data_IF_177898588936
#
_entry.id   IF_177898588936
#
_cell.length_a   1.000
_cell.length_b   1.000
_cell.length_c   1.000
_cell.angle_alpha   90.00
_cell.angle_beta   90.00
_cell.angle_gamma   90.00
#
_symmetry.space_group_name_H-M   'P 1'
#
loop_
_entity.id
_entity.type
_entity.pdbx_description
1 polymer ?
2 polymer ?
3 polymer ?
4 non-polymer ?
5 non-polymer ?
6 water ?
#
loop_
_entity_poly.entity_id
_entity_poly.type
_entity_poly.pdbx_seq_one_letter_code
_entity_poly.pdbx_strand_id
2 'polydeoxyribonucleotide' '(DT)(DC)(DA)(8OG)(DG)(DG)(DG)(DT)(DC)(DC)(DT)' ?
3 'polydeoxyribonucleotide' '(DA)(DG)(DG)(DA)(DC)(DC)(DC)' ?
#
# COMPACT_ATOMS: atom_id res chain seq x y z
N UNK A 27 -17.69 9.47 -16.32
CA UNK A 27 -17.15 8.12 -16.55
C UNK A 27 -15.63 8.09 -16.53
N UNK A 28 -15.04 7.72 -15.39
CA UNK A 28 -13.59 7.56 -15.31
C UNK A 28 -13.21 6.11 -15.61
N UNK A 29 -11.99 5.92 -16.10
CA UNK A 29 -11.43 4.58 -16.24
C UNK A 29 -10.14 4.52 -15.44
N UNK A 30 -10.23 3.84 -14.31
CA UNK A 30 -9.15 3.76 -13.35
C UNK A 30 -8.58 2.34 -13.34
N UNK A 31 -7.29 2.22 -13.09
CA UNK A 31 -6.64 0.93 -12.91
C UNK A 31 -5.92 0.82 -11.59
N UNK A 32 -6.05 -0.34 -10.95
CA UNK A 32 -5.36 -0.64 -9.72
C UNK A 32 -4.31 -1.71 -10.00
N UNK A 33 -3.06 -1.42 -9.67
CA UNK A 33 -2.01 -2.40 -9.90
C UNK A 33 -1.53 -2.95 -8.58
N UNK A 34 -1.50 -4.27 -8.49
CA UNK A 34 -1.19 -4.91 -7.23
C UNK A 34 -0.20 -6.03 -7.46
N UNK A 35 1.02 -5.83 -6.96
CA UNK A 35 2.08 -6.81 -7.18
C UNK A 35 1.90 -8.02 -6.31
N UNK A 36 2.13 -9.17 -6.91
CA UNK A 36 2.10 -10.41 -6.18
C UNK A 36 3.27 -10.62 -5.21
N UNK A 37 2.93 -10.96 -3.95
CA UNK A 37 3.90 -11.25 -2.91
C UNK A 37 5.20 -10.45 -3.08
N UNK A 38 5.08 -9.13 -2.99
CA UNK A 38 6.13 -8.21 -3.40
C UNK A 38 7.52 -8.53 -2.85
N UNK A 39 7.67 -8.51 -1.53
CA UNK A 39 8.99 -8.72 -0.93
C UNK A 39 9.61 -10.00 -1.47
N UNK A 40 8.87 -11.09 -1.39
CA UNK A 40 9.33 -12.37 -1.88
C UNK A 40 9.79 -12.24 -3.32
N UNK A 41 8.96 -11.61 -4.15
CA UNK A 41 9.34 -11.39 -5.54
C UNK A 41 10.70 -10.73 -5.62
N UNK A 42 10.86 -9.63 -4.90
CA UNK A 42 12.11 -8.90 -4.95
C UNK A 42 13.24 -9.81 -4.53
N UNK A 43 13.00 -10.59 -3.47
CA UNK A 43 14.01 -11.54 -3.04
C UNK A 43 14.32 -12.53 -4.14
N UNK A 44 13.29 -13.19 -4.66
CA UNK A 44 13.49 -14.23 -5.67
C UNK A 44 14.28 -13.72 -6.86
N UNK A 45 14.15 -12.44 -7.15
CA UNK A 45 14.92 -11.86 -8.23
C UNK A 45 16.39 -11.79 -7.81
N UNK A 46 16.63 -11.53 -6.54
CA UNK A 46 17.99 -11.48 -6.03
C UNK A 46 18.73 -12.81 -6.10
N UNK A 47 18.35 -13.75 -5.24
CA UNK A 47 18.90 -15.11 -5.26
C UNK A 47 17.94 -16.10 -5.93
N UNK A 48 18.07 -16.26 -7.26
CA UNK A 48 17.16 -17.09 -8.05
C UNK A 48 17.08 -18.52 -7.54
N UNK A 49 18.07 -18.93 -6.76
CA UNK A 49 18.12 -20.25 -6.14
C UNK A 49 16.86 -20.54 -5.31
N UNK A 50 16.06 -19.51 -5.04
CA UNK A 50 14.87 -19.70 -4.23
C UNK A 50 13.56 -19.66 -5.03
N UNK A 51 13.69 -19.50 -6.35
CA UNK A 51 12.55 -19.40 -7.25
C UNK A 51 11.63 -20.62 -7.24
N UNK A 52 12.22 -21.79 -7.01
CA UNK A 52 11.44 -23.03 -7.00
C UNK A 52 11.06 -23.41 -5.57
N UNK A 53 11.77 -22.85 -4.60
CA UNK A 53 11.56 -23.18 -3.20
C UNK A 53 10.58 -22.23 -2.55
N UNK A 54 9.66 -22.79 -1.75
CA UNK A 54 8.68 -21.97 -1.03
C UNK A 54 9.42 -20.99 -0.14
N UNK A 55 8.94 -19.76 -0.08
CA UNK A 55 9.73 -18.70 0.54
C UNK A 55 8.91 -17.86 1.49
N UNK A 56 9.54 -17.52 2.61
CA UNK A 56 8.95 -16.61 3.57
C UNK A 56 9.92 -15.45 3.72
N UNK A 57 9.36 -14.24 3.87
CA UNK A 57 10.18 -13.07 4.17
C UNK A 57 9.89 -12.67 5.61
N UNK A 58 10.97 -12.54 6.37
CA UNK A 58 10.89 -12.51 7.81
C UNK A 58 11.21 -11.17 8.43
N UNK A 59 10.40 -10.79 9.41
CA UNK A 59 10.62 -9.58 10.18
C UNK A 59 10.42 -9.96 11.64
N UNK A 60 11.48 -9.85 12.43
CA UNK A 60 11.46 -10.37 13.80
C UNK A 60 10.91 -11.79 13.75
N UNK A 61 9.76 -12.00 14.39
CA UNK A 61 9.17 -13.33 14.50
C UNK A 61 8.03 -13.54 13.51
N UNK A 62 7.80 -12.58 12.64
CA UNK A 62 6.73 -12.70 11.66
C UNK A 62 7.21 -13.14 10.29
N UNK A 63 6.36 -13.89 9.59
CA UNK A 63 6.52 -14.05 8.16
C UNK A 63 5.50 -13.13 7.52
N UNK A 64 5.98 -12.02 6.97
CA UNK A 64 5.09 -10.99 6.46
C UNK A 64 4.49 -11.37 5.12
N UNK A 65 5.27 -12.07 4.31
CA UNK A 65 4.80 -12.52 2.99
C UNK A 65 5.60 -13.73 2.52
N UNK A 66 4.98 -14.53 1.65
CA UNK A 66 5.62 -15.74 1.12
C UNK A 66 5.28 -15.88 -0.35
N UNK A 67 6.15 -16.51 -1.11
CA UNK A 67 5.84 -16.77 -2.50
C UNK A 67 4.70 -17.79 -2.59
N UNK A 68 4.12 -17.97 -3.77
CA UNK A 68 2.95 -18.83 -3.89
C UNK A 68 3.30 -20.27 -3.63
N UNK A 69 4.49 -20.66 -4.07
CA UNK A 69 5.07 -21.95 -3.77
C UNK A 69 4.91 -22.32 -2.29
N UNK A 70 4.54 -21.36 -1.46
CA UNK A 70 4.54 -21.56 -0.02
C UNK A 70 3.18 -21.30 0.62
N UNK A 71 2.40 -20.39 0.05
CA UNK A 71 1.01 -20.24 0.48
C UNK A 71 0.33 -21.55 0.18
N UNK A 72 0.87 -22.26 -0.81
CA UNK A 72 0.37 -23.57 -1.22
C UNK A 72 0.30 -24.49 0.00
N UNK A 73 1.18 -24.23 0.96
CA UNK A 73 1.31 -25.08 2.14
C UNK A 73 0.80 -24.42 3.43
N UNK A 74 -0.32 -23.71 3.31
CA UNK A 74 -0.97 -23.13 4.47
C UNK A 74 -0.36 -21.85 5.01
N UNK A 75 0.91 -21.60 4.67
CA UNK A 75 1.59 -20.41 5.13
C UNK A 75 0.80 -19.17 4.72
N UNK A 76 0.60 -18.25 5.65
CA UNK A 76 -0.19 -17.06 5.38
C UNK A 76 0.55 -15.77 5.73
N UNK A 77 0.23 -14.70 5.00
CA UNK A 77 0.82 -13.38 5.24
C UNK A 77 0.71 -13.01 6.73
N UNK A 78 1.75 -12.35 7.24
CA UNK A 78 1.83 -12.05 8.67
C UNK A 78 1.50 -13.30 9.47
N UNK A 79 2.43 -14.24 9.52
CA UNK A 79 2.24 -15.47 10.28
C UNK A 79 3.48 -15.85 11.08
N UNK A 80 3.24 -16.17 12.35
CA UNK A 80 4.27 -16.62 13.29
C UNK A 80 5.29 -17.54 12.63
N UNK A 81 6.56 -17.41 13.03
CA UNK A 81 7.60 -18.32 12.54
C UNK A 81 7.50 -19.71 13.18
N UNK A 82 6.78 -19.82 14.29
CA UNK A 82 6.55 -21.15 14.86
C UNK A 82 5.42 -21.85 14.10
N UNK A 83 4.31 -21.15 13.90
CA UNK A 83 3.23 -21.65 13.06
C UNK A 83 3.73 -21.85 11.63
N UNK A 84 4.61 -20.93 11.19
CA UNK A 84 5.18 -21.00 9.85
C UNK A 84 6.01 -22.27 9.64
N UNK A 85 7.12 -22.36 10.37
CA UNK A 85 8.04 -23.49 10.26
C UNK A 85 7.34 -24.84 10.40
N UNK A 86 6.46 -24.95 11.39
CA UNK A 86 5.76 -26.22 11.61
C UNK A 86 4.94 -26.64 10.38
N UNK A 87 3.98 -25.81 10.03
CA UNK A 87 3.14 -26.03 8.85
C UNK A 87 3.98 -26.37 7.62
N UNK A 88 5.21 -25.88 7.62
CA UNK A 88 6.09 -26.12 6.48
C UNK A 88 7.54 -26.02 6.91
N UNK A 89 8.08 -27.11 7.43
CA UNK A 89 9.49 -27.13 7.85
C UNK A 89 10.41 -27.11 6.63
N UNK A 90 9.82 -27.01 5.44
CA UNK A 90 10.62 -26.88 4.23
C UNK A 90 10.71 -25.40 3.87
N UNK A 91 10.09 -24.58 4.71
CA UNK A 91 10.04 -23.13 4.52
C UNK A 91 11.43 -22.50 4.52
N UNK A 92 11.75 -21.75 3.47
CA UNK A 92 12.99 -20.97 3.43
C UNK A 92 12.71 -19.55 3.89
N UNK A 93 13.70 -18.90 4.49
CA UNK A 93 13.47 -17.58 5.06
C UNK A 93 14.60 -16.61 4.75
N UNK A 94 14.23 -15.39 4.39
CA UNK A 94 15.15 -14.27 4.30
C UNK A 94 14.64 -13.16 5.22
N UNK A 95 15.58 -12.37 5.73
CA UNK A 95 15.22 -11.25 6.59
C UNK A 95 14.80 -10.06 5.75
N UNK A 96 13.67 -9.47 6.06
CA UNK A 96 13.20 -8.33 5.30
C UNK A 96 13.00 -7.07 6.12
N UNK A 97 13.69 -6.96 7.24
CA UNK A 97 13.54 -5.80 8.12
C UNK A 97 14.01 -4.51 7.45
N UNK A 98 15.06 -4.61 6.66
CA UNK A 98 15.54 -3.48 5.90
C UNK A 98 14.73 -3.37 4.62
N UNK A 99 13.94 -2.31 4.51
CA UNK A 99 13.03 -2.12 3.37
C UNK A 99 13.71 -1.53 2.14
N UNK A 100 15.00 -1.23 2.26
CA UNK A 100 15.71 -0.49 1.24
C UNK A 100 15.46 -0.96 -0.20
N UNK A 101 15.75 -2.23 -0.45
CA UNK A 101 15.60 -2.77 -1.79
C UNK A 101 14.13 -2.79 -2.23
N UNK A 102 13.22 -3.09 -1.33
CA UNK A 102 11.79 -3.08 -1.65
C UNK A 102 11.36 -1.69 -2.05
N UNK A 103 11.83 -0.71 -1.29
CA UNK A 103 11.42 0.66 -1.52
C UNK A 103 11.89 1.08 -2.90
N UNK A 104 13.12 0.73 -3.24
CA UNK A 104 13.68 1.13 -4.53
C UNK A 104 12.91 0.53 -5.69
N UNK A 105 12.63 -0.77 -5.62
CA UNK A 105 11.83 -1.41 -6.65
C UNK A 105 10.44 -0.78 -6.71
N UNK A 106 9.86 -0.52 -5.54
CA UNK A 106 8.59 0.18 -5.45
C UNK A 106 8.57 1.44 -6.31
N UNK A 107 9.61 2.27 -6.21
CA UNK A 107 9.66 3.49 -7.01
C UNK A 107 9.98 3.23 -8.48
N UNK A 108 10.67 2.13 -8.75
CA UNK A 108 10.87 1.79 -10.15
C UNK A 108 9.52 1.43 -10.79
N UNK A 109 8.68 0.75 -10.03
CA UNK A 109 7.37 0.37 -10.54
C UNK A 109 6.51 1.59 -10.83
N UNK A 110 6.39 2.49 -9.86
CA UNK A 110 5.53 3.62 -10.10
C UNK A 110 6.06 4.57 -11.17
N UNK A 111 7.38 4.79 -11.18
CA UNK A 111 7.96 5.60 -12.25
C UNK A 111 7.62 5.01 -13.60
N UNK A 112 7.61 3.68 -13.66
CA UNK A 112 7.25 3.00 -14.89
C UNK A 112 5.80 3.30 -15.26
N UNK A 113 4.91 3.24 -14.28
CA UNK A 113 3.51 3.55 -14.56
C UNK A 113 3.33 5.05 -14.87
N UNK A 114 4.12 5.91 -14.23
CA UNK A 114 4.00 7.33 -14.51
C UNK A 114 4.27 7.62 -15.99
N UNK A 115 4.89 6.67 -16.66
CA UNK A 115 5.28 6.87 -18.04
C UNK A 115 4.10 6.60 -18.99
N UNK A 116 3.20 5.72 -18.57
CA UNK A 116 1.97 5.49 -19.32
C UNK A 116 1.10 6.73 -19.21
N UNK A 117 0.86 7.17 -17.97
CA UNK A 117 0.11 8.38 -17.70
C UNK A 117 0.59 8.98 -16.38
N UNK A 118 0.80 10.29 -16.36
CA UNK A 118 1.55 10.94 -15.27
C UNK A 118 0.91 10.88 -13.88
N UNK A 119 -0.40 10.66 -13.81
CA UNK A 119 -1.09 10.70 -12.53
C UNK A 119 -1.18 9.33 -11.87
N UNK A 120 -0.20 9.05 -11.01
CA UNK A 120 -0.14 7.77 -10.33
C UNK A 120 -0.15 7.97 -8.83
N UNK A 121 -1.08 7.27 -8.17
CA UNK A 121 -1.19 7.32 -6.73
C UNK A 121 -0.67 6.01 -6.14
N UNK A 122 0.32 6.11 -5.25
CA UNK A 122 0.87 4.96 -4.58
C UNK A 122 0.00 4.62 -3.38
N UNK A 123 -0.03 3.34 -3.01
CA UNK A 123 -0.67 2.91 -1.78
C UNK A 123 0.18 1.80 -1.22
N UNK A 124 1.00 2.13 -0.23
CA UNK A 124 2.01 1.21 0.26
C UNK A 124 3.10 1.05 -0.78
N UNK A 125 3.91 0.02 -0.64
CA UNK A 125 5.00 -0.20 -1.59
C UNK A 125 4.61 -0.99 -2.82
N UNK A 126 3.46 -1.67 -2.78
CA UNK A 126 3.13 -2.64 -3.83
C UNK A 126 1.82 -2.41 -4.54
N UNK A 127 1.24 -1.23 -4.37
CA UNK A 127 -0.02 -0.88 -5.04
C UNK A 127 0.02 0.52 -5.66
N UNK A 128 -0.52 0.64 -6.87
CA UNK A 128 -0.61 1.92 -7.55
C UNK A 128 -1.98 2.07 -8.19
N UNK A 129 -2.49 3.30 -8.19
CA UNK A 129 -3.65 3.62 -8.99
C UNK A 129 -3.22 4.52 -10.11
N UNK A 130 -3.76 4.28 -11.30
CA UNK A 130 -3.54 5.19 -12.40
C UNK A 130 -4.89 5.54 -13.00
N UNK A 131 -5.11 6.83 -13.22
CA UNK A 131 -6.31 7.27 -13.90
C UNK A 131 -6.07 7.21 -15.41
N UNK A 132 -6.78 6.30 -16.08
CA UNK A 132 -6.53 6.04 -17.49
C UNK A 132 -7.49 6.78 -18.42
N UNK A 133 -8.33 7.64 -17.87
CA UNK A 133 -9.44 8.20 -18.67
C UNK A 133 -8.96 8.97 -19.89
N UNK A 134 -8.07 9.93 -19.70
CA UNK A 134 -7.59 10.75 -20.81
C UNK A 134 -6.89 9.88 -21.84
N UNK A 135 -6.23 8.84 -21.38
CA UNK A 135 -5.47 7.96 -22.28
C UNK A 135 -6.44 7.13 -23.10
N UNK A 136 -7.47 6.62 -22.44
CA UNK A 136 -8.50 5.85 -23.12
C UNK A 136 -9.17 6.65 -24.24
N UNK A 137 -9.51 7.91 -23.96
CA UNK A 137 -10.10 8.80 -24.96
C UNK A 137 -9.16 8.99 -26.14
N UNK A 138 -7.91 9.32 -25.85
CA UNK A 138 -6.92 9.56 -26.88
C UNK A 138 -6.89 8.39 -27.85
N UNK A 139 -6.93 7.18 -27.32
CA UNK A 139 -6.85 6.01 -28.18
C UNK A 139 -8.07 5.91 -29.06
N UNK A 140 -9.24 5.95 -28.44
CA UNK A 140 -10.49 5.78 -29.16
C UNK A 140 -10.58 6.71 -30.36
N UNK A 141 -10.21 7.97 -30.18
CA UNK A 141 -10.23 8.92 -31.28
C UNK A 141 -9.40 8.46 -32.46
N UNK A 142 -8.29 7.80 -32.18
CA UNK A 142 -7.38 7.34 -33.22
C UNK A 142 -7.98 6.16 -33.97
N UNK A 143 -9.03 5.58 -33.39
CA UNK A 143 -9.69 4.43 -33.98
C UNK A 143 -10.79 4.84 -34.94
N UNK A 144 -11.07 3.96 -35.90
CA UNK A 144 -12.20 4.12 -36.82
C UNK A 144 -13.21 3.01 -36.57
N UNK A 145 -14.42 3.17 -37.13
CA UNK A 145 -15.51 2.22 -36.90
C UNK A 145 -15.09 0.76 -37.07
N UNK A 146 -14.25 0.52 -38.08
CA UNK A 146 -13.80 -0.83 -38.39
C UNK A 146 -13.12 -1.54 -37.21
N UNK A 147 -12.01 -0.98 -36.74
CA UNK A 147 -11.23 -1.58 -35.65
C UNK A 147 -11.92 -1.43 -34.29
N UNK A 148 -13.02 -0.68 -34.29
CA UNK A 148 -13.86 -0.58 -33.10
C UNK A 148 -14.76 -1.80 -33.02
N UNK A 149 -14.75 -2.60 -34.09
CA UNK A 149 -15.62 -3.77 -34.18
C UNK A 149 -15.66 -4.70 -32.96
N UNK A 150 -14.60 -5.40 -32.53
CA UNK A 150 -13.17 -5.42 -32.94
C UNK A 150 -12.33 -5.16 -31.68
N UNK A 151 -12.70 -4.15 -30.92
CA UNK A 151 -12.13 -3.95 -29.60
C UNK A 151 -12.44 -5.15 -28.74
N UNK A 152 -11.40 -5.76 -28.16
CA UNK A 152 -11.57 -6.96 -27.36
C UNK A 152 -11.03 -6.73 -25.96
N UNK A 153 -11.33 -7.63 -25.04
CA UNK A 153 -10.82 -7.53 -23.68
C UNK A 153 -9.44 -8.13 -23.58
N UNK A 154 -8.62 -7.57 -22.70
CA UNK A 154 -7.45 -8.26 -22.20
C UNK A 154 -7.74 -8.74 -20.78
N UNK A 155 -7.68 -10.05 -20.57
CA UNK A 155 -7.90 -10.62 -19.26
C UNK A 155 -9.33 -11.05 -18.98
N UNK A 156 -9.65 -11.18 -17.69
CA UNK A 156 -10.96 -11.61 -17.26
C UNK A 156 -11.96 -10.45 -17.24
N UNK A 157 -13.21 -10.77 -17.56
CA UNK A 157 -14.30 -9.86 -17.31
C UNK A 157 -14.96 -10.36 -16.05
N UNK A 158 -15.16 -9.48 -15.08
CA UNK A 158 -15.72 -9.89 -13.80
C UNK A 158 -17.10 -10.53 -13.97
N UNK A 159 -17.27 -11.70 -13.35
CA UNK A 159 -18.56 -12.37 -13.31
C UNK A 159 -18.99 -12.84 -14.69
N UNK A 160 -18.02 -13.12 -15.56
CA UNK A 160 -18.30 -13.52 -16.95
C UNK A 160 -19.34 -12.68 -17.65
N UNK A 161 -19.51 -11.43 -17.22
CA UNK A 161 -20.52 -10.59 -17.81
C UNK A 161 -20.30 -10.44 -19.31
N UNK A 162 -21.37 -10.18 -20.04
CA UNK A 162 -21.31 -10.10 -21.50
C UNK A 162 -20.99 -8.70 -21.95
N UNK A 163 -20.15 -8.59 -22.95
CA UNK A 163 -19.77 -7.28 -23.46
C UNK A 163 -20.75 -6.78 -24.50
N UNK A 164 -21.13 -5.52 -24.39
CA UNK A 164 -21.94 -4.90 -25.40
C UNK A 164 -21.10 -3.85 -26.08
N UNK A 165 -20.59 -4.20 -27.25
CA UNK A 165 -19.72 -3.31 -28.02
C UNK A 165 -20.34 -1.96 -28.33
N UNK A 166 -21.64 -1.81 -28.10
CA UNK A 166 -22.32 -0.59 -28.46
C UNK A 166 -22.45 0.27 -27.23
N UNK A 167 -22.09 -0.32 -26.09
CA UNK A 167 -22.06 0.42 -24.85
C UNK A 167 -20.75 1.17 -24.74
N UNK A 168 -20.82 2.49 -24.81
CA UNK A 168 -19.62 3.32 -24.82
C UNK A 168 -18.80 3.07 -23.55
N UNK A 169 -19.49 2.85 -22.43
CA UNK A 169 -18.81 2.54 -21.18
C UNK A 169 -18.10 1.19 -21.27
N UNK A 170 -18.71 0.22 -21.94
CA UNK A 170 -18.07 -1.07 -22.12
C UNK A 170 -16.79 -0.95 -22.92
N UNK A 171 -16.89 -0.20 -24.00
CA UNK A 171 -15.77 -0.02 -24.91
C UNK A 171 -14.60 0.67 -24.21
N UNK A 172 -14.91 1.62 -23.34
CA UNK A 172 -13.84 2.37 -22.68
C UNK A 172 -13.12 1.51 -21.63
N UNK A 173 -13.89 0.76 -20.86
CA UNK A 173 -13.31 -0.16 -19.90
C UNK A 173 -12.45 -1.24 -20.58
N UNK A 174 -12.72 -1.55 -21.83
CA UNK A 174 -11.95 -2.61 -22.51
C UNK A 174 -10.62 -2.06 -22.99
N UNK A 175 -10.62 -0.81 -23.43
CA UNK A 175 -9.38 -0.16 -23.81
C UNK A 175 -8.52 -0.09 -22.56
N UNK A 176 -9.15 0.29 -21.45
CA UNK A 176 -8.51 0.27 -20.15
C UNK A 176 -7.84 -1.07 -19.89
N UNK A 177 -8.55 -2.16 -20.17
CA UNK A 177 -7.99 -3.48 -19.94
C UNK A 177 -6.77 -3.70 -20.82
N UNK A 178 -6.75 -3.05 -21.97
CA UNK A 178 -5.65 -3.20 -22.90
C UNK A 178 -4.42 -2.45 -22.38
N UNK A 179 -4.66 -1.27 -21.81
CA UNK A 179 -3.56 -0.50 -21.26
C UNK A 179 -3.03 -1.20 -20.01
N UNK A 180 -3.94 -1.73 -19.20
CA UNK A 180 -3.55 -2.50 -18.04
C UNK A 180 -2.59 -3.61 -18.45
N UNK A 181 -2.96 -4.37 -19.45
CA UNK A 181 -2.14 -5.48 -19.89
C UNK A 181 -0.76 -5.01 -20.36
N UNK A 182 -0.70 -3.87 -21.04
CA UNK A 182 0.57 -3.33 -21.51
C UNK A 182 1.44 -2.95 -20.32
N UNK A 183 0.82 -2.39 -19.29
CA UNK A 183 1.51 -2.05 -18.06
C UNK A 183 2.09 -3.32 -17.45
N UNK A 184 1.26 -4.33 -17.28
CA UNK A 184 1.70 -5.56 -16.65
C UNK A 184 2.84 -6.20 -17.43
N UNK A 185 2.78 -6.13 -18.75
CA UNK A 185 3.85 -6.71 -19.55
C UNK A 185 5.13 -5.88 -19.43
N UNK A 186 4.99 -4.57 -19.49
CA UNK A 186 6.13 -3.68 -19.33
C UNK A 186 6.84 -3.95 -18.00
N UNK A 187 6.05 -4.20 -16.96
CA UNK A 187 6.61 -4.35 -15.63
C UNK A 187 7.42 -5.60 -15.57
N UNK A 188 6.99 -6.61 -16.29
CA UNK A 188 7.68 -7.88 -16.23
C UNK A 188 8.92 -7.82 -17.13
N UNK A 189 8.75 -7.29 -18.33
CA UNK A 189 9.85 -7.22 -19.29
C UNK A 189 10.97 -6.25 -18.89
N UNK A 190 10.61 -5.17 -18.22
CA UNK A 190 11.58 -4.16 -17.82
C UNK A 190 12.07 -4.32 -16.39
N UNK A 191 11.24 -4.90 -15.52
CA UNK A 191 11.60 -5.01 -14.12
C UNK A 191 11.52 -6.44 -13.58
N UNK A 192 11.09 -7.38 -14.41
CA UNK A 192 10.98 -8.77 -13.99
C UNK A 192 9.88 -9.00 -12.97
N UNK A 193 9.01 -8.00 -12.79
CA UNK A 193 7.95 -8.11 -11.79
C UNK A 193 6.59 -8.58 -12.32
N UNK A 194 5.86 -9.25 -11.45
CA UNK A 194 4.61 -9.90 -11.79
C UNK A 194 3.54 -9.31 -10.86
N UNK A 195 2.31 -9.25 -11.34
CA UNK A 195 1.24 -8.61 -10.57
C UNK A 195 -0.14 -8.63 -11.21
N UNK A 196 -1.13 -8.22 -10.42
CA UNK A 196 -2.50 -8.17 -10.91
C UNK A 196 -2.91 -6.74 -11.23
N UNK A 197 -3.86 -6.58 -12.13
CA UNK A 197 -4.49 -5.30 -12.35
C UNK A 197 -6.00 -5.46 -12.32
N UNK A 198 -6.69 -4.40 -11.92
CA UNK A 198 -8.13 -4.41 -11.98
C UNK A 198 -8.56 -3.10 -12.60
N UNK A 199 -9.40 -3.17 -13.62
CA UNK A 199 -9.88 -1.95 -14.27
C UNK A 199 -11.36 -1.71 -13.94
N UNK A 200 -11.69 -0.47 -13.62
CA UNK A 200 -13.04 -0.10 -13.20
C UNK A 200 -13.24 1.40 -13.27
N UNK A 201 -14.38 1.87 -12.78
CA UNK A 201 -14.79 3.25 -13.02
C UNK A 201 -14.49 4.18 -11.85
N UNK A 202 -13.99 3.61 -10.77
CA UNK A 202 -13.47 4.39 -9.65
C UNK A 202 -12.44 3.57 -8.85
N UNK A 203 -11.81 4.20 -7.86
CA UNK A 203 -10.75 3.57 -7.09
C UNK A 203 -11.19 2.38 -6.26
N UNK A 204 -12.34 2.50 -5.60
CA UNK A 204 -12.91 1.42 -4.81
C UNK A 204 -13.06 0.13 -5.63
N UNK A 205 -13.67 0.25 -6.79
CA UNK A 205 -14.02 -0.91 -7.59
C UNK A 205 -12.77 -1.51 -8.24
N UNK A 206 -11.92 -0.62 -8.75
CA UNK A 206 -10.65 -1.06 -9.32
C UNK A 206 -9.90 -1.92 -8.31
N UNK A 207 -9.83 -1.46 -7.07
CA UNK A 207 -9.09 -2.19 -6.05
C UNK A 207 -9.81 -3.47 -5.66
N UNK A 208 -11.14 -3.39 -5.55
CA UNK A 208 -11.92 -4.58 -5.26
C UNK A 208 -11.81 -5.63 -6.36
N UNK A 209 -11.80 -5.20 -7.62
CA UNK A 209 -11.77 -6.18 -8.70
C UNK A 209 -10.39 -6.76 -9.05
N UNK A 210 -9.30 -6.11 -8.63
CA UNK A 210 -7.95 -6.50 -9.06
C UNK A 210 -7.54 -7.82 -8.45
N UNK A 211 -8.13 -8.15 -7.31
CA UNK A 211 -7.84 -9.41 -6.64
C UNK A 211 -8.74 -10.61 -6.97
N UNK A 212 -9.71 -10.44 -7.85
CA UNK A 212 -10.60 -11.56 -8.17
C UNK A 212 -9.85 -12.76 -8.76
N UNK A 213 -8.91 -12.51 -9.66
CA UNK A 213 -8.05 -13.58 -10.16
C UNK A 213 -6.59 -13.32 -9.82
N UNK A 214 -6.03 -14.12 -8.92
CA UNK A 214 -4.61 -14.03 -8.57
C UNK A 214 -3.98 -15.40 -8.78
N UNK A 215 -2.66 -15.44 -9.04
CA UNK A 215 -1.84 -14.24 -9.20
C UNK A 215 -1.61 -13.89 -10.66
N UNK A 216 -0.94 -12.76 -10.90
CA UNK A 216 -0.50 -12.40 -12.24
C UNK A 216 -1.62 -12.48 -13.27
N UNK A 217 -2.76 -11.91 -12.93
CA UNK A 217 -3.90 -11.87 -13.83
C UNK A 217 -4.58 -10.53 -13.68
N UNK A 218 -5.44 -10.19 -14.63
CA UNK A 218 -6.20 -8.96 -14.52
C UNK A 218 -7.66 -9.20 -14.87
N UNK A 219 -8.52 -8.38 -14.30
CA UNK A 219 -9.93 -8.48 -14.57
C UNK A 219 -10.55 -7.10 -14.59
N UNK A 220 -11.60 -6.96 -15.40
CA UNK A 220 -12.24 -5.68 -15.63
C UNK A 220 -13.68 -5.75 -15.17
N UNK A 221 -14.20 -4.63 -14.69
CA UNK A 221 -15.52 -4.61 -14.08
C UNK A 221 -16.43 -3.80 -14.94
N UNK A 222 -17.43 -4.46 -15.53
CA UNK A 222 -18.48 -3.72 -16.24
C UNK A 222 -19.50 -3.21 -15.24
N UNK A 223 -20.09 -2.05 -15.53
CA UNK A 223 -20.98 -1.41 -14.56
C UNK A 223 -22.13 -2.28 -14.06
N UNK A 224 -22.78 -3.03 -14.94
CA UNK A 224 -23.93 -3.79 -14.44
C UNK A 224 -23.54 -4.94 -13.52
N UNK A 225 -22.25 -5.09 -13.23
CA UNK A 225 -21.81 -6.13 -12.30
C UNK A 225 -21.33 -5.55 -10.98
N UNK A 226 -21.45 -4.24 -10.85
CA UNK A 226 -21.00 -3.54 -9.65
C UNK A 226 -21.64 -4.00 -8.34
N UNK A 227 -22.96 -4.20 -8.35
CA UNK A 227 -23.61 -4.67 -7.13
C UNK A 227 -23.08 -6.06 -6.80
N UNK A 228 -23.03 -6.90 -7.82
CA UNK A 228 -22.55 -8.24 -7.64
C UNK A 228 -21.21 -8.23 -6.90
N UNK A 229 -20.26 -7.43 -7.39
CA UNK A 229 -18.94 -7.32 -6.77
C UNK A 229 -18.97 -6.92 -5.29
N UNK A 230 -19.73 -5.88 -4.96
CA UNK A 230 -19.69 -5.42 -3.57
C UNK A 230 -20.43 -6.37 -2.66
N UNK A 231 -21.49 -7.00 -3.18
CA UNK A 231 -22.22 -7.94 -2.36
C UNK A 231 -21.43 -9.25 -2.21
N UNK A 232 -20.41 -9.42 -3.03
CA UNK A 232 -19.57 -10.60 -2.90
C UNK A 232 -18.73 -10.57 -1.62
N UNK A 233 -18.58 -9.38 -1.03
CA UNK A 233 -17.81 -9.26 0.23
C UNK A 233 -18.55 -9.89 1.39
N UNK A 234 -17.82 -10.35 2.41
CA UNK A 234 -18.47 -11.02 3.53
C UNK A 234 -18.44 -10.24 4.84
N UNK A 235 -17.42 -9.40 4.98
CA UNK A 235 -17.29 -8.57 6.16
C UNK A 235 -17.19 -7.13 5.69
N UNK A 236 -17.96 -6.25 6.32
CA UNK A 236 -17.97 -4.85 5.96
C UNK A 236 -16.58 -4.18 6.00
N UNK A 237 -15.67 -4.77 6.76
CA UNK A 237 -14.29 -4.29 6.84
C UNK A 237 -13.49 -4.56 5.56
N UNK A 238 -14.01 -5.41 4.68
CA UNK A 238 -13.28 -5.72 3.44
C UNK A 238 -13.39 -4.55 2.48
N UNK A 239 -14.26 -3.60 2.80
CA UNK A 239 -14.29 -2.37 2.04
C UNK A 239 -13.07 -1.54 2.41
N UNK A 240 -12.29 -1.13 1.40
CA UNK A 240 -11.20 -0.20 1.64
C UNK A 240 -11.79 1.15 2.06
N UNK A 241 -11.36 1.68 3.20
CA UNK A 241 -11.95 2.89 3.75
C UNK A 241 -12.55 2.58 5.11
N UNK A 242 -12.67 1.29 5.39
CA UNK A 242 -13.29 0.83 6.63
C UNK A 242 -12.35 -0.11 7.37
N UNK A 243 -11.67 0.41 8.39
CA UNK A 243 -10.72 -0.37 9.16
C UNK A 243 -11.27 -0.86 10.49
N UNK A 244 -10.38 -1.22 11.42
CA UNK A 244 -10.80 -1.79 12.71
C UNK A 244 -11.83 -0.95 13.44
N UNK A 245 -11.44 0.26 13.84
CA UNK A 245 -12.33 1.12 14.60
C UNK A 245 -13.74 1.15 13.99
N UNK A 246 -13.85 1.61 12.76
CA UNK A 246 -15.16 1.78 12.13
C UNK A 246 -15.92 0.47 12.07
N UNK A 247 -15.27 -0.58 11.61
CA UNK A 247 -15.85 -1.91 11.63
C UNK A 247 -16.49 -2.18 12.99
N UNK A 248 -15.67 -2.16 14.04
CA UNK A 248 -16.13 -2.43 15.39
C UNK A 248 -17.32 -1.57 15.76
N UNK A 249 -17.25 -0.28 15.43
CA UNK A 249 -18.36 0.61 15.72
C UNK A 249 -19.61 0.19 14.95
N UNK A 250 -19.42 -0.26 13.72
CA UNK A 250 -20.54 -0.71 12.91
C UNK A 250 -21.12 -2.02 13.45
N UNK A 251 -20.23 -2.93 13.80
CA UNK A 251 -20.62 -4.23 14.31
C UNK A 251 -21.38 -4.12 15.63
N UNK A 252 -21.39 -2.91 16.19
CA UNK A 252 -22.06 -2.70 17.48
C UNK A 252 -23.39 -2.01 17.22
N UNK A 253 -23.65 -1.72 15.97
CA UNK A 253 -24.90 -1.11 15.58
C UNK A 253 -25.73 -2.18 14.90
N UNK A 254 -25.19 -3.41 14.89
CA UNK A 254 -25.82 -4.52 14.22
C UNK A 254 -25.58 -4.54 12.71
N UNK A 255 -24.69 -3.69 12.24
CA UNK A 255 -24.36 -3.61 10.82
C UNK A 255 -23.21 -4.54 10.48
N UNK A 256 -23.51 -5.62 9.77
CA UNK A 256 -22.49 -6.63 9.49
C UNK A 256 -22.20 -6.91 8.02
N UNK A 257 -23.19 -6.68 7.18
CA UNK A 257 -23.01 -6.98 5.77
C UNK A 257 -22.99 -5.69 4.98
N UNK A 258 -22.41 -5.73 3.80
CA UNK A 258 -22.47 -4.60 2.89
C UNK A 258 -23.90 -4.09 2.82
N UNK A 259 -24.85 -5.02 2.72
CA UNK A 259 -26.23 -4.63 2.51
C UNK A 259 -26.85 -3.98 3.75
N UNK A 260 -26.42 -4.44 4.92
CA UNK A 260 -26.80 -3.74 6.16
C UNK A 260 -26.39 -2.29 6.05
N UNK A 261 -25.10 -2.07 5.83
CA UNK A 261 -24.57 -0.72 5.70
C UNK A 261 -25.29 0.12 4.65
N UNK A 262 -25.55 -0.47 3.50
CA UNK A 262 -26.28 0.23 2.45
C UNK A 262 -27.62 0.68 3.00
N UNK A 263 -28.18 -0.18 3.83
CA UNK A 263 -29.59 -0.13 4.15
C UNK A 263 -29.86 0.59 5.47
N UNK A 264 -28.81 0.79 6.26
CA UNK A 264 -28.94 1.35 7.59
C UNK A 264 -29.31 2.82 7.55
N UNK A 265 -29.81 3.34 8.66
CA UNK A 265 -30.34 4.71 8.70
C UNK A 265 -29.26 5.77 8.49
N UNK A 266 -29.38 6.52 7.39
CA UNK A 266 -28.45 7.61 7.14
C UNK A 266 -28.44 8.53 8.36
N UNK A 267 -29.63 8.97 8.75
CA UNK A 267 -29.79 9.80 9.94
C UNK A 267 -28.96 9.29 11.11
N UNK A 268 -29.17 8.04 11.48
CA UNK A 268 -28.52 7.49 12.66
C UNK A 268 -27.03 7.43 12.47
N UNK A 269 -26.61 7.05 11.26
CA UNK A 269 -25.20 6.80 10.98
C UNK A 269 -24.40 8.10 11.09
N UNK A 270 -24.93 9.16 10.47
CA UNK A 270 -24.32 10.49 10.60
C UNK A 270 -24.12 10.80 12.07
N UNK A 271 -25.21 10.80 12.81
CA UNK A 271 -25.21 11.12 14.23
C UNK A 271 -24.32 10.20 15.05
N UNK A 272 -23.62 9.29 14.38
CA UNK A 272 -22.93 8.22 15.08
C UNK A 272 -21.43 8.12 14.82
N UNK A 273 -21.02 8.49 13.60
CA UNK A 273 -19.61 8.42 13.25
C UNK A 273 -19.14 9.75 12.68
N UNK A 274 -20.06 10.70 12.64
CA UNK A 274 -19.78 12.00 12.08
C UNK A 274 -20.22 12.05 10.62
N UNK A 275 -20.90 13.13 10.27
CA UNK A 275 -21.32 13.38 8.91
C UNK A 275 -20.20 13.09 7.88
N UNK A 276 -18.95 13.19 8.31
CA UNK A 276 -17.82 12.92 7.42
C UNK A 276 -17.67 11.46 7.03
N UNK A 277 -17.24 10.65 7.99
CA UNK A 277 -17.16 9.21 7.83
C UNK A 277 -18.47 8.63 7.32
N UNK A 278 -19.53 8.79 8.10
CA UNK A 278 -20.81 8.17 7.78
C UNK A 278 -21.20 8.39 6.33
N UNK A 279 -21.17 9.64 5.91
CA UNK A 279 -21.66 9.96 4.59
C UNK A 279 -20.95 9.16 3.51
N UNK A 280 -19.63 9.11 3.63
CA UNK A 280 -18.77 8.52 2.61
C UNK A 280 -18.73 7.00 2.66
N UNK A 281 -18.66 6.43 3.86
CA UNK A 281 -18.59 4.99 3.94
C UNK A 281 -19.91 4.37 3.53
N UNK A 282 -20.95 5.19 3.50
CA UNK A 282 -22.22 4.70 3.00
C UNK A 282 -22.22 4.71 1.47
N UNK A 283 -21.55 5.69 0.89
CA UNK A 283 -21.42 5.71 -0.57
C UNK A 283 -20.59 4.50 -0.98
N UNK A 284 -19.53 4.24 -0.22
CA UNK A 284 -18.67 3.10 -0.49
C UNK A 284 -19.47 1.80 -0.51
N UNK A 285 -20.49 1.71 0.33
CA UNK A 285 -21.25 0.47 0.43
C UNK A 285 -22.03 0.21 -0.86
N UNK A 286 -22.27 1.25 -1.64
CA UNK A 286 -22.97 1.12 -2.92
C UNK A 286 -22.01 0.99 -4.11
N UNK A 287 -20.72 0.92 -3.81
CA UNK A 287 -19.70 0.89 -4.84
C UNK A 287 -19.41 2.29 -5.38
N UNK A 288 -19.86 3.31 -4.65
CA UNK A 288 -19.69 4.72 -5.05
C UNK A 288 -18.45 5.37 -4.44
N UNK A 289 -17.58 5.90 -5.30
CA UNK A 289 -16.33 6.49 -4.85
C UNK A 289 -15.88 7.56 -5.82
N UNK A 290 -15.93 8.80 -5.37
CA UNK A 290 -15.63 9.94 -6.21
C UNK A 290 -14.18 10.38 -6.10
N UNK A 291 -13.51 9.93 -5.05
CA UNK A 291 -12.13 10.34 -4.77
C UNK A 291 -11.25 10.28 -6.02
N UNK A 292 -10.48 11.35 -6.25
CA UNK A 292 -9.59 11.40 -7.41
C UNK A 292 -8.35 10.55 -7.18
N UNK A 293 -7.74 10.07 -8.26
CA UNK A 293 -6.43 9.45 -8.17
C UNK A 293 -5.49 10.61 -8.01
N UNK A 294 -4.77 10.66 -6.90
CA UNK A 294 -3.83 11.76 -6.66
C UNK A 294 -2.41 11.44 -7.08
N UNK A 295 -1.70 12.41 -7.63
CA UNK A 295 -0.28 12.24 -7.93
C UNK A 295 0.55 12.15 -6.65
N UNK A 296 1.08 10.95 -6.38
CA UNK A 296 1.88 10.72 -5.17
C UNK A 296 3.16 11.54 -5.17
N UNK A 297 3.85 11.54 -6.31
CA UNK A 297 5.10 12.26 -6.44
C UNK A 297 6.14 11.78 -5.46
N UNK A 298 7.08 12.65 -5.10
CA UNK A 298 8.13 12.22 -4.17
C UNK A 298 7.50 12.12 -2.81
N UNK A 299 8.07 11.28 -1.93
CA UNK A 299 7.55 11.05 -0.57
C UNK A 299 7.56 12.31 0.27
N UNK A 300 6.63 12.40 1.21
CA UNK A 300 6.56 13.55 2.09
C UNK A 300 7.15 13.27 3.47
N UNK A 301 7.77 12.10 3.63
CA UNK A 301 8.48 11.77 4.86
C UNK A 301 9.39 10.55 4.71
N UNK A 302 10.49 10.56 5.44
CA UNK A 302 11.36 9.40 5.51
C UNK A 302 11.38 9.00 6.96
N UNK A 303 11.23 7.71 7.22
CA UNK A 303 11.35 7.25 8.59
C UNK A 303 11.93 5.84 8.68
N UNK A 304 12.58 5.59 9.81
CA UNK A 304 13.13 4.30 10.13
C UNK A 304 12.60 3.96 11.51
N UNK A 305 12.33 2.70 11.74
CA UNK A 305 11.97 2.30 13.08
C UNK A 305 12.59 0.95 13.41
N UNK A 306 12.64 0.66 14.70
CA UNK A 306 13.05 -0.65 15.17
C UNK A 306 12.39 -0.94 16.50
N UNK A 307 11.68 -2.06 16.56
CA UNK A 307 11.10 -2.51 17.81
C UNK A 307 12.09 -3.45 18.47
N UNK A 308 11.84 -3.79 19.72
CA UNK A 308 12.75 -4.65 20.47
C UNK A 308 12.07 -5.19 21.70
N UNK A 309 12.70 -6.20 22.31
CA UNK A 309 12.20 -6.82 23.52
C UNK A 309 12.06 -5.79 24.64
N UNK A 310 13.16 -5.06 24.89
CA UNK A 310 13.17 -4.00 25.89
C UNK A 310 14.34 -3.04 25.71
N UNK A 311 14.08 -1.77 25.95
CA UNK A 311 15.11 -0.76 26.15
C UNK A 311 14.76 -0.02 27.42
N UNK A 312 15.69 0.01 28.37
CA UNK A 312 15.44 0.67 29.64
C UNK A 312 16.60 1.58 30.09
N UNK A 313 17.53 1.82 29.17
CA UNK A 313 18.60 2.78 29.41
C UNK A 313 18.59 3.87 28.35
N UNK A 314 19.18 5.01 28.67
CA UNK A 314 19.21 6.13 27.74
C UNK A 314 20.46 6.08 26.86
N UNK A 315 21.41 5.21 27.20
CA UNK A 315 22.61 5.06 26.38
C UNK A 315 22.33 4.08 25.25
N UNK A 316 21.46 3.10 25.52
CA UNK A 316 20.99 2.22 24.48
C UNK A 316 20.27 3.07 23.46
N UNK A 317 19.21 3.72 23.92
CA UNK A 317 18.44 4.62 23.08
C UNK A 317 19.37 5.38 22.15
N UNK A 318 20.28 6.16 22.72
CA UNK A 318 21.13 7.03 21.89
C UNK A 318 21.80 6.24 20.78
N UNK A 319 22.28 5.03 21.10
CA UNK A 319 22.91 4.19 20.10
C UNK A 319 21.92 3.73 19.05
N UNK A 320 20.77 3.23 19.53
CA UNK A 320 19.66 2.87 18.66
C UNK A 320 19.35 4.03 17.74
N UNK A 321 19.08 5.17 18.35
CA UNK A 321 18.69 6.38 17.66
C UNK A 321 19.79 6.88 16.73
N UNK A 322 21.04 6.68 17.12
CA UNK A 322 22.13 7.01 16.23
C UNK A 322 22.02 6.13 15.00
N UNK A 323 21.55 4.90 15.22
CA UNK A 323 21.45 3.92 14.14
C UNK A 323 20.35 4.29 13.16
N UNK A 324 19.16 4.58 13.69
CA UNK A 324 18.05 5.01 12.85
C UNK A 324 18.47 6.26 12.09
N UNK A 325 19.01 7.22 12.82
CA UNK A 325 19.46 8.48 12.23
C UNK A 325 20.52 8.24 11.15
N UNK A 326 21.28 7.16 11.30
CA UNK A 326 22.30 6.83 10.32
C UNK A 326 21.69 6.69 8.94
N UNK A 327 20.81 5.70 8.78
CA UNK A 327 20.21 5.38 7.49
C UNK A 327 19.42 6.55 6.92
N UNK A 328 18.68 7.22 7.79
CA UNK A 328 17.86 8.33 7.34
C UNK A 328 18.72 9.33 6.58
N UNK A 329 19.91 9.57 7.09
CA UNK A 329 20.80 10.56 6.50
C UNK A 329 21.12 10.26 5.05
N UNK A 330 21.47 9.02 4.74
CA UNK A 330 21.81 8.66 3.36
C UNK A 330 20.59 8.73 2.45
N UNK A 331 19.42 8.49 3.02
CA UNK A 331 18.19 8.50 2.24
C UNK A 331 17.86 9.90 1.75
N UNK A 332 17.82 10.86 2.67
CA UNK A 332 17.56 12.24 2.31
C UNK A 332 18.73 12.80 1.51
N UNK A 333 19.94 12.43 1.90
CA UNK A 333 21.13 12.79 1.15
C UNK A 333 20.95 12.43 -0.32
N UNK A 334 20.59 11.18 -0.57
CA UNK A 334 20.38 10.68 -1.93
C UNK A 334 19.12 11.28 -2.56
N UNK A 335 18.38 12.07 -1.79
CA UNK A 335 17.04 12.51 -2.21
C UNK A 335 17.03 13.83 -2.98
N UNK A 336 17.73 14.84 -2.47
CA UNK A 336 17.84 16.12 -3.17
C UNK A 336 16.97 17.23 -2.64
N UNK A 337 16.15 16.93 -1.64
CA UNK A 337 15.37 17.94 -0.94
C UNK A 337 15.79 17.93 0.52
N UNK A 338 15.43 18.96 1.25
CA UNK A 338 15.78 19.04 2.65
C UNK A 338 14.54 19.10 3.54
N UNK A 339 14.59 18.40 4.67
CA UNK A 339 13.51 18.38 5.68
C UNK A 339 13.69 19.48 6.72
N UNK A 340 12.60 19.99 7.28
CA UNK A 340 12.67 21.10 8.22
C UNK A 340 12.09 20.75 9.58
N UNK A 341 11.82 19.47 9.81
CA UNK A 341 11.46 19.03 11.16
C UNK A 341 11.69 17.54 11.39
N UNK A 342 12.02 17.18 12.63
CA UNK A 342 12.23 15.80 13.02
C UNK A 342 11.19 15.36 14.03
N UNK A 343 10.90 14.07 14.03
CA UNK A 343 10.01 13.51 15.02
C UNK A 343 10.68 12.31 15.64
N UNK A 344 10.51 12.15 16.94
CA UNK A 344 10.94 10.95 17.62
C UNK A 344 9.71 10.25 18.15
N UNK A 345 9.63 8.96 17.86
CA UNK A 345 8.49 8.17 18.25
C UNK A 345 8.96 7.04 19.13
N UNK A 346 8.15 6.69 20.12
CA UNK A 346 8.49 5.64 21.06
C UNK A 346 7.25 4.80 21.37
N UNK A 347 7.48 3.66 22.00
CA UNK A 347 6.40 2.78 22.46
C UNK A 347 6.75 2.27 23.84
N UNK A 348 5.79 2.34 24.77
CA UNK A 348 6.06 2.01 26.18
C UNK A 348 5.62 0.59 26.56
N UNK A 349 6.06 0.15 27.73
CA UNK A 349 5.80 -1.20 28.23
C UNK A 349 4.31 -1.60 28.21
N UNK A 350 4.06 -2.90 28.18
CA UNK A 350 2.70 -3.47 28.13
C UNK A 350 1.59 -2.43 28.00
N UNK A 356 -1.36 3.17 22.51
CA UNK A 356 -0.90 3.90 21.35
C UNK A 356 0.51 4.45 21.53
N UNK A 357 1.05 5.03 20.47
CA UNK A 357 2.42 5.55 20.48
C UNK A 357 2.51 6.97 21.05
N UNK A 358 3.75 7.46 21.19
CA UNK A 358 4.02 8.82 21.63
C UNK A 358 5.09 9.46 20.75
N UNK A 359 5.09 10.78 20.65
CA UNK A 359 6.01 11.46 19.74
C UNK A 359 6.23 12.93 20.09
N UNK A 360 7.47 13.37 19.91
CA UNK A 360 7.83 14.77 19.99
C UNK A 360 8.47 15.19 18.68
N UNK A 361 8.17 16.39 18.23
CA UNK A 361 8.83 16.92 17.04
C UNK A 361 9.25 18.37 17.26
N UNK A 362 10.16 18.83 16.42
CA UNK A 362 10.62 20.19 16.48
C UNK A 362 11.27 20.50 15.15
N UNK A 363 11.30 21.79 14.78
CA UNK A 363 11.94 22.15 13.52
C UNK A 363 13.42 21.84 13.58
N UNK A 364 14.01 21.59 12.43
CA UNK A 364 15.44 21.38 12.32
C UNK A 364 16.11 22.72 12.04
N UNK A 365 17.13 23.09 12.83
CA UNK A 365 17.68 24.44 12.72
C UNK A 365 18.28 24.77 11.36
N UNK A 366 18.37 26.09 11.16
CA UNK A 366 18.78 26.70 9.92
C UNK A 366 20.04 26.11 9.30
N UNK A 367 21.15 26.27 10.00
CA UNK A 367 22.47 25.86 9.52
C UNK A 367 22.57 24.35 9.51
N UNK A 368 21.86 23.73 10.45
CA UNK A 368 21.84 22.29 10.61
C UNK A 368 21.26 21.61 9.37
N UNK A 369 20.46 22.35 8.61
CA UNK A 369 19.98 21.87 7.32
C UNK A 369 21.09 22.01 6.27
N UNK A 370 21.96 21.01 6.21
CA UNK A 370 23.10 21.04 5.30
C UNK A 370 23.69 19.65 5.09
N UNK A 376 31.08 15.43 4.23
CA UNK A 376 31.47 16.84 4.24
C UNK A 376 31.03 17.58 5.51
N UNK A 377 30.60 16.83 6.52
CA UNK A 377 30.12 17.44 7.77
C UNK A 377 29.82 16.39 8.85
N UNK A 378 29.54 16.87 10.07
CA UNK A 378 29.18 16.00 11.18
C UNK A 378 27.78 16.34 11.66
N UNK A 379 26.79 16.01 10.83
CA UNK A 379 25.40 16.34 11.11
C UNK A 379 24.85 15.49 12.24
N UNK A 380 25.48 14.34 12.47
CA UNK A 380 25.05 13.40 13.50
C UNK A 380 24.93 14.08 14.86
N UNK A 381 26.08 14.48 15.41
CA UNK A 381 26.13 15.02 16.76
C UNK A 381 25.03 16.02 17.04
N UNK A 382 24.95 17.09 16.25
CA UNK A 382 23.91 18.05 16.58
C UNK A 382 22.53 17.39 16.53
N UNK A 383 22.30 16.60 15.48
CA UNK A 383 21.03 15.91 15.29
C UNK A 383 20.66 15.04 16.47
N UNK A 384 21.57 14.16 16.87
CA UNK A 384 21.30 13.25 17.97
C UNK A 384 21.04 14.03 19.25
N UNK A 385 21.70 15.18 19.38
CA UNK A 385 21.49 16.04 20.52
C UNK A 385 20.04 16.49 20.57
N UNK A 386 19.53 16.96 19.44
CA UNK A 386 18.13 17.35 19.33
C UNK A 386 17.21 16.21 19.74
N UNK A 387 17.45 15.05 19.13
CA UNK A 387 16.61 13.89 19.39
C UNK A 387 16.65 13.49 20.85
N UNK A 388 17.83 13.61 21.45
CA UNK A 388 17.99 13.29 22.86
C UNK A 388 17.12 14.16 23.76
N UNK A 389 17.15 15.47 23.51
CA UNK A 389 16.31 16.38 24.27
C UNK A 389 14.85 15.94 24.12
N UNK A 390 14.41 15.87 22.87
CA UNK A 390 13.07 15.39 22.53
C UNK A 390 12.81 14.07 23.24
N UNK A 391 13.83 13.22 23.27
CA UNK A 391 13.75 11.94 23.93
C UNK A 391 13.39 12.09 25.41
N UNK A 392 14.23 12.84 26.15
CA UNK A 392 14.02 13.02 27.59
C UNK A 392 12.66 13.63 27.89
N UNK A 393 12.20 14.52 27.03
CA UNK A 393 10.88 15.13 27.18
C UNK A 393 9.82 14.08 27.47
N UNK A 394 9.94 12.91 26.84
CA UNK A 394 8.93 11.87 26.95
C UNK A 394 9.35 10.81 27.96
N UNK A 395 10.65 10.59 28.06
CA UNK A 395 11.18 9.54 28.92
C UNK A 395 11.75 10.10 30.22
N UNK A 396 11.54 9.38 31.31
CA UNK A 396 12.07 9.78 32.60
C UNK A 396 13.39 9.07 32.87
N UNK A 397 14.50 9.76 32.58
CA UNK A 397 15.83 9.18 32.80
C UNK A 397 16.05 8.80 34.27
N UNK A 398 15.29 9.44 35.16
CA UNK A 398 15.40 9.18 36.60
C UNK A 398 14.37 8.17 37.08
N UNK A 399 13.26 8.04 36.35
CA UNK A 399 12.26 7.02 36.63
C UNK A 399 12.35 5.91 35.59
N UNK A 400 12.72 4.70 36.02
CA UNK A 400 12.96 3.57 35.11
C UNK A 400 11.89 3.48 34.01
N UNK A 401 12.28 2.96 32.85
CA UNK A 401 11.39 2.92 31.69
C UNK A 401 11.56 1.65 30.85
N UNK A 402 10.50 1.24 30.18
CA UNK A 402 10.56 0.09 29.27
C UNK A 402 10.03 0.43 27.87
N UNK A 403 10.94 0.57 26.92
CA UNK A 403 10.57 0.90 25.55
C UNK A 403 10.61 -0.31 24.62
N UNK A 404 9.60 -0.42 23.76
CA UNK A 404 9.51 -1.51 22.81
C UNK A 404 9.63 -1.02 21.36
N UNK A 405 9.90 0.26 21.18
CA UNK A 405 10.11 0.82 19.85
C UNK A 405 10.77 2.19 19.84
N UNK A 406 11.72 2.37 18.92
CA UNK A 406 12.27 3.68 18.63
C UNK A 406 12.12 4.01 17.15
N UNK A 407 11.81 5.28 16.85
CA UNK A 407 11.68 5.70 15.47
C UNK A 407 12.02 7.17 15.22
N UNK A 408 12.77 7.41 14.16
CA UNK A 408 13.09 8.77 13.74
C UNK A 408 12.43 9.07 12.40
N UNK A 409 11.73 10.20 12.32
CA UNK A 409 11.06 10.60 11.10
C UNK A 409 11.49 11.99 10.68
N UNK A 410 11.82 12.16 9.41
CA UNK A 410 12.07 13.48 8.83
C UNK A 410 10.91 13.89 7.95
N UNK A 411 10.14 14.88 8.40
CA UNK A 411 9.07 15.42 7.57
C UNK A 411 9.26 16.89 7.22
N UNK A 412 8.20 17.52 6.73
CA UNK A 412 8.23 18.91 6.28
C UNK A 412 9.42 19.17 5.34
N UNK A 413 9.36 18.56 4.16
CA UNK A 413 10.45 18.68 3.19
C UNK A 413 10.29 19.83 2.21
N UNK A 414 11.43 20.44 1.86
CA UNK A 414 11.50 21.50 0.87
C UNK A 414 12.70 21.28 -0.05
#
# INVERSE_FOLDING_TARGET
MELADVGAAASSQGVHDQVLPTPNASSRVIVHVDLDCFYAQVEMISNPELKDKPLGVQQKYLVVTCNYEARKLGVKKLMNVRDAKEKCPQLVLVNGEDLTRYREMSYKVTELLEEFSPVVERLGFDENFVDLTEMVEKRLQQLQSDELSAVTVSGHVYNNQSINLLDVLHIRLLVGSQIAAEMREAMYNQLGLTGCAGVASNKLLAKLVSGVFKPNQQTVLLPESCQHLIHSLNHIKEIPGIGYKTAKCLEALGINSVRDLQTFSPKILEKELGISVAQRIQKLSFGEDNSPVILSGPPQSFSEEDSFKKCSSEVEAKNKIEELLASLLNRVCQDGRKPHTVRLIIRRYSSEKHYGRESRQCPIPSHVIQKLGTGNYDVMTPMVDILMKLFRNMVNVKMPFHLTLLSVCFCNLKALNTAK
#
